data_IF_162669893087
#
_entry.id   IF_162669893087
#
_cell.length_a   1.000
_cell.length_b   1.000
_cell.length_c   1.000
_cell.angle_alpha   90.00
_cell.angle_beta   90.00
_cell.angle_gamma   90.00
#
_symmetry.space_group_name_H-M   'P 1'
#
loop_
_entity.id
_entity.type
_entity.pdbx_description
1 polymer ?
#
# COMPACT_ATOMS: atom_id res chain seq x y z
N UNK A 1 22.88 10.94 -10.65
CA UNK A 1 21.31 10.63 -10.83
C UNK A 1 20.64 12.11 -10.53
N UNK A 2 20.41 12.39 -11.84
CA UNK A 2 19.16 13.86 -11.99
C UNK A 2 17.98 13.21 -11.27
N UNK A 3 17.11 13.65 -10.81
CA UNK A 3 15.89 13.83 -10.07
C UNK A 3 15.14 13.89 -11.47
N UNK A 4 14.19 13.14 -11.16
CA UNK A 4 13.14 13.41 -12.59
C UNK A 4 11.45 13.67 -11.83
N UNK A 5 11.03 14.71 -12.45
CA UNK A 5 9.38 15.28 -11.58
C UNK A 5 8.53 14.32 -12.39
N UNK A 6 7.99 14.13 -11.60
CA UNK A 6 6.72 13.12 -11.98
C UNK A 6 5.30 13.33 -12.62
N UNK A 7 5.27 14.68 -13.10
CA UNK A 7 4.75 15.51 -14.08
C UNK A 7 3.26 15.48 -13.83
N UNK A 8 2.88 15.95 -12.34
CA UNK A 8 1.62 15.98 -11.96
C UNK A 8 0.72 16.77 -12.19
N UNK A 9 1.26 18.07 -12.88
CA UNK A 9 0.68 19.45 -13.13
C UNK A 9 -0.75 18.85 -14.04
N UNK A 10 -0.79 17.95 -14.55
CA UNK A 10 -2.52 17.49 -15.38
C UNK A 10 -2.73 16.26 -14.56
N UNK A 11 -2.70 16.32 -13.16
CA UNK A 11 -3.60 15.77 -13.03
C UNK A 11 -4.48 16.24 -12.09
N UNK A 12 -6.40 15.75 -11.94
CA UNK A 12 -6.87 16.49 -11.09
C UNK A 12 -7.51 16.14 -9.63
N UNK A 13 -6.86 16.55 -8.87
CA UNK A 13 -7.11 15.88 -7.13
C UNK A 13 -8.65 16.21 -7.27
N UNK A 14 -9.48 14.47 -6.97
CA UNK A 14 -10.50 14.54 -6.76
C UNK A 14 -10.99 14.15 -5.45
N UNK A 15 -10.10 13.47 -4.13
CA UNK A 15 -9.73 13.27 -3.37
C UNK A 15 -8.23 13.37 -2.49
N UNK A 16 -9.13 14.21 -1.22
CA UNK A 16 -7.69 14.48 -0.52
C UNK A 16 -8.30 14.21 1.15
N UNK A 17 -7.53 13.33 2.13
CA UNK A 17 -7.63 13.32 3.46
C UNK A 17 -5.97 13.67 3.68
N UNK A 18 -5.96 14.72 5.24
CA UNK A 18 -4.86 15.40 5.57
C UNK A 18 -4.11 14.86 6.33
N UNK A 19 -4.99 13.79 7.28
CA UNK A 19 -4.92 13.22 8.71
C UNK A 19 -4.56 11.83 8.49
N UNK A 20 -4.81 11.29 7.26
CA UNK A 20 -4.84 9.91 7.08
C UNK A 20 -6.14 9.25 7.53
N UNK A 21 -6.37 7.81 7.81
CA UNK A 21 -7.32 7.30 8.05
C UNK A 21 -6.41 5.51 8.55
N UNK A 22 -7.82 5.28 9.61
CA UNK A 22 -7.23 3.92 10.08
C UNK A 22 -8.71 3.48 9.25
N UNK A 23 -8.89 2.77 8.17
CA UNK A 23 -9.41 1.31 7.68
C UNK A 23 -9.63 -0.10 8.45
N UNK A 24 -10.92 -0.38 8.67
CA UNK A 24 -10.86 -1.56 9.30
C UNK A 24 -11.46 -2.39 8.44
N UNK A 25 -10.55 -2.96 7.65
CA UNK A 25 -11.11 -3.84 6.35
C UNK A 25 -11.38 -5.20 6.95
N UNK A 26 -12.30 -5.68 6.09
CA UNK A 26 -13.41 -6.94 6.15
C UNK A 26 -13.16 -7.44 4.68
N UNK A 27 -13.05 -8.62 5.04
CA UNK A 27 -13.46 -9.71 3.23
C UNK A 27 -15.25 -8.80 2.84
N UNK A 28 -14.98 -8.86 1.49
CA UNK A 28 -16.38 -8.35 0.79
C UNK A 28 -16.96 -6.93 1.54
N UNK A 29 -16.34 -6.22 2.05
CA UNK A 29 -16.82 -4.91 2.60
C UNK A 29 -16.97 -3.76 1.80
N UNK A 30 -17.61 -2.77 1.83
CA UNK A 30 -17.22 -1.25 1.28
C UNK A 30 -17.28 -0.38 2.48
N UNK A 31 -15.93 0.05 2.22
CA UNK A 31 -15.50 1.44 3.42
C UNK A 31 -15.71 2.41 2.55
N UNK A 32 -16.25 3.67 3.61
CA UNK A 32 -16.05 4.90 2.88
C UNK A 32 -14.61 5.52 3.42
N UNK A 33 -14.11 5.74 2.65
CA UNK A 33 -12.36 6.45 2.91
C UNK A 33 -13.11 8.14 3.55
N UNK A 34 -12.74 8.44 4.69
CA UNK A 34 -12.68 9.97 5.17
C UNK A 34 -11.69 10.77 4.52
N UNK A 35 -12.40 11.69 4.09
CA UNK A 35 -11.59 12.91 3.23
C UNK A 35 -12.18 13.85 2.51
N UNK A 36 -12.05 15.18 1.71
CA UNK A 36 -12.91 15.83 1.16
C UNK A 36 -12.95 15.45 -0.59
N UNK A 37 -14.00 15.28 -1.06
CA UNK A 37 -14.23 15.19 -2.37
C UNK A 37 -14.20 16.17 -3.13
N UNK A 38 -13.68 16.42 -4.61
CA UNK A 38 -13.85 17.71 -5.86
C UNK A 38 -14.27 16.49 -7.11
N UNK A 39 -15.00 17.10 -7.24
CA UNK A 39 -15.85 16.47 -9.07
C UNK A 39 -14.60 17.07 -9.84
N UNK A 40 -13.83 15.99 -10.82
CA UNK A 40 -13.27 16.21 -12.05
C UNK A 40 -13.76 17.56 -13.10
N UNK A 41 -13.11 17.89 -13.53
CA UNK A 41 -13.73 18.80 -14.94
C UNK A 41 -14.15 17.80 -16.31
N UNK A 42 -15.18 18.43 -16.55
CA UNK A 42 -15.50 17.55 -17.80
C UNK A 42 -14.30 17.22 -18.81
N UNK A 43 -14.24 15.52 -19.25
CA UNK A 43 -13.39 15.45 -20.25
C UNK A 43 -13.08 14.20 -19.63
N UNK A 44 -11.89 13.44 -20.56
CA UNK A 44 -11.96 11.89 -20.65
C UNK A 44 -10.12 11.87 -20.11
N UNK A 45 -10.26 10.76 -18.82
CA UNK A 45 -9.09 10.43 -18.52
C UNK A 45 -8.72 9.04 -18.35
N UNK A 46 -7.18 8.83 -18.79
CA UNK A 46 -6.51 8.01 -19.02
C UNK A 46 -5.70 7.45 -17.78
N UNK A 47 -5.64 8.05 -16.77
CA UNK A 47 -4.80 7.26 -15.59
C UNK A 47 -5.32 7.63 -14.09
N UNK A 48 -4.94 7.32 -13.18
CA UNK A 48 -5.39 7.19 -11.95
C UNK A 48 -3.92 7.52 -11.29
N UNK A 49 -3.93 8.46 -10.36
CA UNK A 49 -2.64 9.03 -9.73
C UNK A 49 -3.37 8.53 -8.19
N UNK A 50 -2.56 8.00 -7.20
CA UNK A 50 -2.76 7.66 -5.76
C UNK A 50 -1.20 8.68 -5.16
N UNK A 51 -1.59 9.42 -4.11
CA UNK A 51 -0.11 10.11 -3.83
C UNK A 51 -0.63 10.01 -1.85
N UNK A 52 0.10 8.65 -1.10
CA UNK A 52 0.11 8.52 0.15
C UNK A 52 1.34 9.26 0.94
N UNK A 53 1.02 8.55 2.01
CA UNK A 53 2.40 9.00 3.00
C UNK A 53 3.19 7.58 2.83
N UNK A 54 4.72 7.71 3.06
CA UNK A 54 5.17 6.23 2.92
C UNK A 54 5.21 5.65 4.03
N UNK A 55 4.55 5.99 5.07
CA UNK A 55 4.61 5.05 6.31
C UNK A 55 3.22 4.24 6.04
N UNK A 56 3.00 3.13 6.39
CA UNK A 56 1.96 2.18 6.73
C UNK A 56 1.79 1.56 8.01
N UNK A 57 0.58 1.07 8.66
CA UNK A 57 0.09 0.79 9.72
C UNK A 57 -1.06 -0.48 9.61
N UNK A 58 -0.40 -1.65 9.67
CA UNK A 58 -0.87 -2.89 9.45
C UNK A 58 -1.54 -3.87 11.47
N UNK A 59 -2.41 -3.87 11.63
CA UNK A 59 -3.23 -4.49 12.22
C UNK A 59 -4.16 -5.94 11.89
N UNK A 60 -3.52 -7.02 12.45
CA UNK A 60 -3.78 -8.44 12.11
C UNK A 60 -3.68 -9.54 13.07
N UNK A 61 -4.98 -10.49 12.77
CA UNK A 61 -4.77 -11.72 13.00
C UNK A 61 -5.47 -12.80 12.52
N UNK A 62 -4.78 -14.17 12.01
CA UNK A 62 -5.06 -15.30 11.96
C UNK A 62 -4.75 -16.04 12.14
N UNK A 63 -5.56 -17.36 12.08
CA UNK A 63 -5.13 -19.11 12.06
C UNK A 63 -5.23 -19.73 11.47
N UNK A 64 -3.86 -20.55 11.60
CA UNK A 64 -3.57 -21.58 10.72
C UNK A 64 -4.02 -22.77 10.73
N UNK A 65 -4.17 -23.84 9.73
CA UNK A 65 -4.23 -24.99 10.08
C UNK A 65 -3.49 -26.04 10.63
N UNK A 66 -1.93 -25.48 10.75
CA UNK A 66 -0.87 -25.85 11.31
C UNK A 66 0.00 -25.14 12.17
N UNK A 67 0.89 -25.61 13.12
CA UNK A 67 2.22 -24.51 13.71
C UNK A 67 2.55 -23.45 12.38
N UNK A 68 2.99 -22.42 12.69
CA UNK A 68 3.84 -21.48 11.61
C UNK A 68 4.62 -20.78 12.80
N UNK A 69 6.13 -20.52 12.45
CA UNK A 69 6.54 -19.13 13.36
C UNK A 69 6.49 -18.13 13.16
N UNK A 70 6.66 -16.93 14.55
CA UNK A 70 6.56 -15.70 14.02
C UNK A 70 7.91 -15.22 14.10
N UNK A 71 7.78 -13.87 13.53
CA UNK A 71 9.34 -13.08 13.15
C UNK A 71 9.82 -12.73 14.49
N UNK A 72 9.02 -13.02 15.96
CA UNK A 72 9.87 -12.87 17.25
C UNK A 72 10.09 -14.21 17.45
N UNK A 73 10.23 -15.42 16.89
CA UNK A 73 10.75 -16.46 17.45
C UNK A 73 9.97 -17.32 18.06
N UNK A 74 8.52 -16.95 18.40
CA UNK A 74 7.42 -17.69 18.81
C UNK A 74 7.13 -18.79 17.71
N UNK A 75 5.74 -19.51 18.30
CA UNK A 75 5.88 -20.51 17.05
C UNK A 75 4.25 -21.08 17.49
N UNK A 76 2.99 -21.36 16.58
CA UNK A 76 2.00 -22.07 16.67
C UNK A 76 1.21 -21.99 15.85
N UNK A 77 -0.39 -21.80 16.03
CA UNK A 77 -1.46 -22.02 15.06
C UNK A 77 -2.09 -20.36 15.05
N UNK A 78 -2.12 -20.08 16.33
CA UNK A 78 -2.60 -18.43 15.93
C UNK A 78 -1.30 -16.93 15.92
N UNK A 79 -1.80 -16.26 14.58
CA UNK A 79 -0.81 -15.24 14.71
C UNK A 79 -0.61 -14.04 14.86
N UNK A 80 -0.02 -12.85 14.88
CA UNK A 80 -1.09 -11.95 15.14
C UNK A 80 -0.04 -11.01 14.79
N UNK A 81 -0.10 -9.58 14.21
CA UNK A 81 0.81 -8.74 14.33
C UNK A 81 0.89 -7.78 15.53
N UNK A 82 2.40 -7.73 15.93
CA UNK A 82 3.17 -7.00 17.12
C UNK A 82 3.11 -5.41 16.66
N UNK A 83 2.56 -4.62 18.03
CA UNK A 83 2.95 -3.27 18.04
C UNK A 83 4.85 -2.91 18.27
N UNK A 84 4.76 -2.26 16.89
CA UNK A 84 5.91 -1.88 16.68
C UNK A 84 6.39 -1.20 15.43
N UNK A 85 7.57 -0.99 14.63
CA UNK A 85 7.66 -0.05 13.80
C UNK A 85 9.29 -0.22 13.25
N UNK A 86 9.14 -0.24 12.29
CA UNK A 86 10.32 -0.75 11.27
C UNK A 86 10.74 0.28 10.15
N UNK A 87 11.84 0.78 9.39
CA UNK A 87 12.45 1.59 8.69
C UNK A 87 12.25 0.76 7.11
N UNK A 88 11.84 0.37 6.18
CA UNK A 88 12.10 -0.39 5.30
C UNK A 88 13.05 0.50 4.28
N UNK A 89 15.03 -0.21 4.06
CA UNK A 89 15.43 0.52 3.38
C UNK A 89 16.04 -0.14 2.30
N UNK A 90 17.31 0.26 1.58
CA UNK A 90 17.46 -0.37 0.75
C UNK A 90 18.15 -2.09 0.83
N UNK A 91 17.87 -2.43 1.68
CA UNK A 91 18.38 -3.88 1.87
C UNK A 91 17.37 -4.47 1.40
N UNK A 92 16.00 -4.34 1.29
CA UNK A 92 14.53 -5.25 0.95
C UNK A 92 14.34 -5.90 2.46
N UNK A 93 14.67 -5.04 3.46
CA UNK A 93 14.70 -5.80 5.02
C UNK A 93 13.19 -6.43 5.13
N UNK A 94 12.88 -7.88 5.32
CA UNK A 94 11.71 -7.97 6.11
C UNK A 94 11.66 -7.75 7.69
N UNK A 95 10.71 -6.99 8.30
CA UNK A 95 10.37 -6.63 9.48
C UNK A 95 10.79 -7.84 10.19
N UNK A 96 11.84 -7.31 10.95
CA UNK A 96 12.62 -8.37 12.15
C UNK A 96 11.60 -8.87 13.34
N UNK A 97 10.37 -8.34 13.46
CA UNK A 97 9.48 -8.32 14.89
C UNK A 97 8.18 -8.25 14.57
N UNK A 98 7.80 -8.29 13.03
CA UNK A 98 6.52 -8.08 12.76
C UNK A 98 5.11 -8.90 13.16
N UNK A 99 5.63 -9.70 13.58
CA UNK A 99 4.61 -11.11 14.18
C UNK A 99 5.28 -12.14 15.04
N UNK A 100 3.95 -12.60 15.95
CA UNK A 100 4.01 -13.18 17.08
C UNK A 100 2.79 -14.43 16.64
N UNK A 101 3.24 -15.67 17.32
CA UNK A 101 2.50 -16.90 16.94
C UNK A 101 2.42 -18.00 18.48
N UNK A 102 1.24 -18.19 18.53
CA UNK A 102 0.73 -19.60 19.75
C UNK A 102 -0.09 -20.34 20.01
N UNK A 103 -0.42 -21.34 21.14
CA UNK A 103 -1.15 -21.89 20.71
C UNK A 103 -2.93 -21.54 20.99
N UNK A 104 -2.97 -19.91 21.35
CA UNK A 104 -4.65 -19.69 21.22
C UNK A 104 -4.40 -18.45 20.64
N UNK A 105 -5.84 -17.46 20.38
CA UNK A 105 -5.96 -16.36 19.65
C UNK A 105 -4.74 -15.19 20.80
N UNK A 106 -4.12 -14.56 20.29
CA UNK A 106 -3.68 -13.41 20.41
C UNK A 106 -4.13 -11.84 19.95
N UNK A 107 -4.47 -10.81 20.87
CA UNK A 107 -4.66 -9.40 20.19
C UNK A 107 -3.45 -9.10 19.75
N UNK A 108 -4.32 -8.66 18.34
CA UNK A 108 -2.96 -7.84 17.77
C UNK A 108 -2.51 -6.51 17.62
N UNK A 109 -1.05 -6.20 17.78
CA UNK A 109 -0.86 -5.06 17.86
C UNK A 109 -0.84 -4.50 16.29
N UNK A 110 -0.39 -3.03 16.42
CA UNK A 110 -0.37 -2.16 14.95
C UNK A 110 1.16 -1.94 15.25
N UNK A 111 1.41 -2.86 14.11
CA UNK A 111 2.65 -2.97 13.34
C UNK A 111 2.91 -1.24 12.22
N UNK A 112 4.21 -0.69 12.21
CA UNK A 112 4.12 0.57 11.46
C UNK A 112 5.58 0.17 10.72
N UNK A 113 5.29 0.47 8.80
CA UNK A 113 6.23 0.34 8.37
C UNK A 113 6.41 1.84 7.81
N UNK A 114 7.46 2.37 7.81
CA UNK A 114 7.80 3.58 6.71
C UNK A 114 8.53 2.95 5.58
N UNK A 115 8.44 2.95 4.16
CA UNK A 115 9.06 2.37 3.49
C UNK A 115 10.32 3.91 2.36
N UNK A 116 10.98 3.72 2.57
CA UNK A 116 12.22 4.32 1.83
C UNK A 116 12.93 3.80 0.49
N UNK A 117 12.55 2.77 0.03
CA UNK A 117 13.03 1.70 -1.11
C UNK A 117 12.64 0.98 -1.27
N UNK A 118 12.68 0.75 -2.63
CA UNK A 118 12.19 -0.76 -3.11
C UNK A 118 13.08 -2.02 -3.15
N UNK A 119 12.64 -2.97 -3.43
CA UNK A 119 13.69 -4.08 -2.70
C UNK A 119 14.78 -3.71 -4.16
N UNK A 120 15.75 -4.11 -3.52
CA UNK A 120 17.16 -3.49 -4.12
C UNK A 120 17.57 -2.50 -3.81
N UNK A 121 16.82 -0.82 -3.18
CA UNK A 121 17.07 0.08 -3.17
C UNK A 121 16.61 0.97 -4.42
N UNK A 122 15.73 0.69 -4.87
CA UNK A 122 15.55 0.90 -6.09
C UNK A 122 14.08 2.33 -5.26
N UNK A 123 14.04 3.46 -6.20
CA UNK A 123 12.69 4.21 -6.22
C UNK A 123 11.43 4.38 -6.83
N UNK A 124 11.72 3.73 -7.64
CA UNK A 124 10.80 2.78 -8.84
C UNK A 124 10.46 1.80 -8.57
N UNK A 125 9.29 1.11 -8.82
CA UNK A 125 9.13 -0.31 -9.60
C UNK A 125 7.68 0.05 -10.46
N UNK A 126 7.79 -1.22 -10.83
CA UNK A 126 6.13 -1.87 -12.03
C UNK A 126 5.84 -2.99 -11.49
N UNK A 127 4.73 -2.67 -11.21
CA UNK A 127 3.66 -4.06 -10.70
C UNK A 127 3.10 -4.19 -11.74
N UNK A 128 2.51 -5.39 -12.50
CA UNK A 128 1.80 -5.93 -13.33
C UNK A 128 1.22 -6.93 -12.40
N UNK A 129 -0.29 -6.23 -11.85
CA UNK A 129 -1.43 -7.04 -11.31
C UNK A 129 -2.27 -7.66 -12.25
N UNK A 130 -1.96 -8.78 -12.02
CA UNK A 130 -2.78 -10.25 -12.89
C UNK A 130 -3.76 -10.40 -12.31
N UNK A 131 -5.42 -9.84 -12.81
CA UNK A 131 -6.94 -10.66 -12.19
C UNK A 131 -7.68 -9.56 -11.12
N UNK A 132 -7.01 -8.34 -11.24
CA UNK A 132 -8.36 -7.10 -10.55
C UNK A 132 -9.41 -7.30 -11.39
N UNK A 133 -10.42 -8.25 -10.60
CA UNK A 133 -11.71 -8.49 -11.15
C UNK A 133 -11.44 -8.97 -12.73
N UNK A 134 -10.35 -9.78 -12.69
CA UNK A 134 -10.50 -10.67 -14.74
C UNK A 134 -9.78 -9.63 -15.40
N UNK A 135 -9.09 -8.00 -15.15
CA UNK A 135 -8.39 -7.22 -15.70
C UNK A 135 -6.98 -7.00 -15.52
N UNK A 136 -6.26 -6.64 -16.36
CA UNK A 136 -4.98 -7.02 -15.84
C UNK A 136 -4.56 -5.34 -16.31
N UNK A 137 -3.84 -5.12 -14.77
CA UNK A 137 -3.34 -3.74 -14.57
C UNK A 137 -1.76 -3.36 -14.24
N UNK A 138 -1.16 -2.59 -15.19
CA UNK A 138 -0.14 -2.18 -14.73
C UNK A 138 -0.07 -1.09 -13.57
N UNK A 139 0.50 -0.84 -12.93
CA UNK A 139 0.78 -0.29 -11.53
C UNK A 139 2.10 -0.13 -11.52
N UNK A 140 2.65 1.36 -11.43
CA UNK A 140 3.97 1.64 -11.21
C UNK A 140 3.68 2.86 -10.51
N UNK A 141 4.91 2.31 -9.20
CA UNK A 141 5.25 2.81 -8.07
C UNK A 141 6.21 3.41 -7.99
N UNK A 142 6.41 4.85 -7.27
CA UNK A 142 7.49 5.84 -7.10
C UNK A 142 7.52 6.47 -5.80
N UNK A 143 8.88 6.39 -5.21
CA UNK A 143 9.07 6.96 -4.41
C UNK A 143 9.63 8.49 -4.51
N UNK A 144 9.26 9.41 -3.92
CA UNK A 144 9.16 10.74 -3.96
C UNK A 144 9.88 11.70 -2.76
N UNK A 145 10.05 12.79 -3.29
CA UNK A 145 10.67 13.73 -2.10
C UNK A 145 9.71 14.96 -1.88
N UNK A 146 10.35 15.61 -1.09
CA UNK A 146 9.23 16.60 -0.61
C UNK A 146 9.17 17.69 -1.71
N UNK A 147 9.35 18.07 -3.08
CA UNK A 147 9.59 18.73 -4.31
C UNK A 147 8.76 18.17 -4.92
N UNK A 148 8.86 16.37 -4.72
CA UNK A 148 7.71 15.84 -6.07
C UNK A 148 8.41 15.01 -7.08
N UNK A 149 10.07 15.36 -6.94
CA UNK A 149 10.57 14.83 -7.90
C UNK A 149 10.67 13.07 -7.64
N UNK A 150 11.28 12.36 -8.19
CA UNK A 150 11.38 10.96 -7.55
C UNK A 150 12.70 10.96 -6.82
N UNK A 151 12.64 10.41 -5.59
CA UNK A 151 14.10 10.04 -4.53
C UNK A 151 14.63 9.40 -4.95
N UNK A 152 16.47 9.92 -4.54
CA UNK A 152 17.48 9.60 -5.15
C UNK A 152 18.00 8.82 -3.92
N UNK A 153 18.14 8.46 -2.63
CA UNK A 153 18.37 7.75 -1.58
C UNK A 153 17.24 8.00 -0.68
N UNK A 154 17.06 6.80 -0.16
CA UNK A 154 16.60 6.47 1.43
C UNK A 154 16.26 8.02 2.89
N UNK A 155 17.24 8.62 2.67
CA UNK A 155 16.88 10.02 3.36
C UNK A 155 15.60 11.11 2.81
N UNK A 156 15.60 11.39 1.56
CA UNK A 156 14.89 12.34 0.50
C UNK A 156 13.04 11.33 0.93
N UNK A 157 12.83 10.35 1.04
CA UNK A 157 11.96 9.80 0.59
C UNK A 157 10.72 10.32 1.48
N UNK A 158 9.42 11.27 0.71
CA UNK A 158 8.43 12.04 1.72
C UNK A 158 6.85 10.90 1.95
N UNK A 159 7.01 10.85 0.23
CA UNK A 159 5.65 9.79 -0.26
C UNK A 159 5.71 9.14 -1.49
N UNK A 160 4.68 7.88 -1.33
CA UNK A 160 4.56 7.28 -2.25
C UNK A 160 3.50 7.51 -3.27
N UNK A 161 4.14 7.14 -4.70
CA UNK A 161 2.92 7.68 -5.77
C UNK A 161 2.97 6.28 -6.15
N UNK A 162 1.61 5.65 -6.15
CA UNK A 162 1.29 4.90 -7.23
C UNK A 162 -0.24 5.28 -8.27
N UNK A 163 0.92 5.14 -9.53
CA UNK A 163 0.00 5.24 -11.18
C UNK A 163 -0.34 4.16 -12.02
N UNK A 164 -1.67 4.49 -12.17
CA UNK A 164 -2.58 3.41 -12.74
C UNK A 164 -3.01 3.83 -14.16
N UNK A 165 -2.79 2.91 -15.13
CA UNK A 165 -3.26 3.09 -16.10
C UNK A 165 -4.65 2.32 -16.71
N UNK A 166 -5.57 3.16 -16.81
CA UNK A 166 -7.24 2.48 -17.00
C UNK A 166 -7.03 1.63 -18.11
N UNK A 167 -7.95 0.77 -18.28
CA UNK A 167 -7.90 -0.73 -19.38
C UNK A 167 -9.02 0.05 -20.40
N UNK A 168 -9.74 1.26 -19.91
CA UNK A 168 -10.71 2.24 -21.03
C UNK A 168 -10.39 3.60 -20.08
N UNK A 169 -10.71 4.39 -21.18
CA UNK A 169 -10.60 5.95 -20.41
C UNK A 169 -11.85 5.71 -19.73
N UNK A 170 -11.92 6.95 -18.37
CA UNK A 170 -12.76 7.13 -17.62
C UNK A 170 -13.53 8.42 -18.42
N UNK A 171 -14.48 8.83 -18.64
CA UNK A 171 -15.37 10.18 -19.33
C UNK A 171 -16.05 10.91 -17.84
N UNK A 172 -15.88 12.00 -17.78
CA UNK A 172 -16.67 12.65 -16.74
C UNK A 172 -17.76 13.95 -17.67
N UNK A 173 -18.75 13.69 -17.51
CA UNK A 173 -20.00 14.78 -18.41
C UNK A 173 -20.70 15.35 -17.14
N UNK A 174 -21.52 16.44 -17.79
CA UNK A 174 -22.14 16.80 -16.86
C UNK A 174 -23.11 16.01 -15.95
N UNK A 175 -23.61 14.87 -17.26
CA UNK A 175 -24.36 13.91 -16.67
C UNK A 175 -23.87 12.70 -15.32
N UNK A 176 -22.47 12.77 -15.00
CA UNK A 176 -21.66 11.94 -14.09
C UNK A 176 -22.11 12.78 -12.24
N UNK A 177 -22.94 11.67 -12.30
CA UNK A 177 -23.13 12.19 -10.44
C UNK A 177 -22.45 11.35 -9.37
N UNK A 178 -21.71 10.33 -9.93
CA UNK A 178 -21.05 9.39 -9.07
C UNK A 178 -19.94 8.76 -9.74
N UNK A 179 -18.34 9.03 -9.01
CA UNK A 179 -17.58 8.40 -9.12
C UNK A 179 -17.24 7.48 -8.10
N UNK A 180 -16.80 6.11 -8.27
CA UNK A 180 -16.77 4.74 -7.32
C UNK A 180 -15.46 4.33 -7.54
N UNK A 181 -14.64 4.43 -6.61
CA UNK A 181 -12.93 4.01 -6.80
C UNK A 181 -13.07 2.77 -5.81
N UNK A 182 -12.72 1.44 -6.37
CA UNK A 182 -12.59 0.11 -5.77
C UNK A 182 -10.64 0.01 -5.44
N UNK A 183 -10.43 -0.14 -4.17
CA UNK A 183 -9.18 -0.40 -4.32
C UNK A 183 -9.30 -2.32 -3.70
N UNK A 184 -8.97 -3.49 -4.52
CA UNK A 184 -8.60 -4.85 -4.39
C UNK A 184 -7.35 -4.86 -3.31
N UNK A 185 -7.43 -5.14 -1.70
CA UNK A 185 -6.72 -5.02 -0.67
C UNK A 185 -5.95 -6.68 -0.15
N UNK A 186 -6.65 -7.48 -1.14
CA UNK A 186 -6.57 -9.12 -0.67
C UNK A 186 -5.45 -9.75 -0.97
N UNK A 187 -4.87 -8.62 -2.02
CA UNK A 187 -2.97 -9.12 -2.28
C UNK A 187 -2.50 -7.38 -2.01
N UNK A 188 -3.09 -6.75 -1.26
CA UNK A 188 -2.14 -5.61 -0.46
C UNK A 188 -1.13 -6.20 0.81
N UNK A 189 -1.11 -7.23 1.08
CA UNK A 189 -0.49 -8.11 2.16
C UNK A 189 -0.05 -8.91 2.23
N UNK A 190 1.29 -9.56 2.01
CA UNK A 190 1.75 -11.07 2.24
C UNK A 190 2.18 -11.09 2.96
N UNK A 191 1.64 -12.76 3.28
CA UNK A 191 2.34 -13.03 4.39
C UNK A 191 3.58 -13.96 3.75
N UNK A 192 5.10 -14.11 4.41
CA UNK A 192 6.09 -14.48 3.75
C UNK A 192 6.47 -15.52 4.89
N UNK A 193 6.56 -16.82 4.18
CA UNK A 193 7.32 -18.08 4.38
C UNK A 193 8.33 -18.42 4.22
N UNK A 194 9.42 -18.17 4.63
CA UNK A 194 11.13 -18.72 4.48
C UNK A 194 11.33 -20.32 4.78
N UNK A 195 10.42 -20.31 5.19
CA UNK A 195 10.55 -22.20 5.87
C UNK A 195 10.80 -22.54 6.99
N UNK A 196 10.85 -21.26 8.04
CA UNK A 196 10.98 -21.29 9.10
C UNK A 196 10.08 -20.00 10.13
N UNK A 197 10.11 -19.31 9.40
CA UNK A 197 8.99 -17.94 10.24
C UNK A 197 8.25 -17.19 9.34
N UNK A 198 7.01 -16.77 10.02
CA UNK A 198 6.21 -15.83 8.82
C UNK A 198 6.48 -14.47 9.23
N UNK A 199 6.51 -14.09 7.94
CA UNK A 199 6.67 -12.14 8.02
C UNK A 199 5.47 -11.74 7.82
N UNK A 200 5.18 -10.56 8.04
CA UNK A 200 3.86 -9.70 7.43
C UNK A 200 4.94 -8.94 6.42
N UNK A 201 4.64 -8.05 5.23
CA UNK A 201 4.93 -7.99 4.37
C UNK A 201 4.01 -7.32 3.65
#
# INVERSE_FOLDING_TARGET
>A
TTSSSMGLDNCFKNWESSSGATLAIQQNQTIDVPGTMSRPPNGTYTHGVMLIDNTFGITMAMQFDGAVGGQDGTSGVFCASVAGSETMGSGGNIPSASSTCGSSAITPGKFVETLTSFNSGAFDADVTADNLNGTSASIAGYLIDTDGNIAVNDADVDKLIGTLVFASTVSFTDATTTLTMSFNVGEGMSLYDDGSDLSLI
#
